data_IF_167591737304
#
_entry.id   IF_167591737304
#
_cell.length_a   1.000
_cell.length_b   1.000
_cell.length_c   1.000
_cell.angle_alpha   90.00
_cell.angle_beta   90.00
_cell.angle_gamma   90.00
#
_symmetry.space_group_name_H-M   'P 1'
#
loop_
_entity.id
_entity.type
_entity.pdbx_description
1 polymer ?
#
# COMPACT_ATOMS: atom_id res chain seq x y z
N UNK A 1 19.26 -6.44 -2.65
CA UNK A 1 18.31 -6.96 -2.38
C UNK A 1 17.27 -5.90 -3.01
N UNK A 2 16.18 -7.27 -3.72
CA UNK A 2 15.09 -6.70 -4.67
C UNK A 2 13.82 -6.42 -3.11
N UNK A 3 13.33 -6.13 -2.69
CA UNK A 3 12.02 -6.07 -1.54
C UNK A 3 11.27 -4.77 -1.68
N UNK A 4 10.20 -5.28 -2.14
CA UNK A 4 8.98 -4.25 -1.84
C UNK A 4 7.77 -4.28 -0.95
N UNK A 5 7.25 -2.83 -0.90
CA UNK A 5 5.81 -3.42 0.42
C UNK A 5 5.40 -2.43 -0.62
N UNK A 6 4.04 -3.26 -0.84
CA UNK A 6 3.16 -2.35 -1.15
C UNK A 6 1.51 -2.52 -0.81
N UNK A 7 1.01 -1.34 -0.41
CA UNK A 7 -0.06 -0.71 0.54
C UNK A 7 -0.97 -0.62 -0.42
N UNK A 8 -2.02 -1.23 -0.45
CA UNK A 8 -3.42 -1.58 -1.21
C UNK A 8 -2.90 -2.58 -2.33
N UNK A 9 -2.47 -3.83 -2.37
CA UNK A 9 -1.95 -4.56 -3.30
C UNK A 9 -3.09 -5.91 -3.52
N UNK A 10 -4.64 -5.32 -3.03
CA UNK A 10 -5.62 -6.17 -3.57
C UNK A 10 -6.63 -5.97 -4.19
N UNK A 11 -6.51 -4.97 -5.24
CA UNK A 11 -7.49 -4.62 -6.13
C UNK A 11 -6.47 -3.38 -7.28
N UNK A 12 -6.83 -3.45 -8.31
CA UNK A 12 -6.10 -2.20 -8.99
C UNK A 12 -5.38 -2.36 -9.58
N UNK A 13 -4.46 -1.21 -9.45
CA UNK A 13 -3.20 -1.19 -10.16
C UNK A 13 -2.46 -1.62 -9.14
N UNK A 14 -2.61 -2.17 -7.64
CA UNK A 14 -1.74 -2.19 -6.53
C UNK A 14 -1.68 -3.65 -6.57
N UNK A 15 -2.46 -4.67 -7.21
CA UNK A 15 -2.65 -5.78 -7.65
C UNK A 15 -1.79 -6.11 -8.90
N UNK A 16 -2.34 -5.76 -10.17
CA UNK A 16 -0.90 -5.63 -11.43
C UNK A 16 0.52 -5.60 -10.80
N UNK A 17 0.92 -4.31 -10.26
CA UNK A 17 1.79 -4.65 -10.08
C UNK A 17 2.68 -5.36 -9.09
N UNK A 18 1.78 -5.60 -7.88
CA UNK A 18 2.34 -6.65 -6.91
C UNK A 18 2.79 -8.00 -7.96
N UNK A 19 1.70 -8.43 -8.80
CA UNK A 19 2.20 -9.11 -9.75
C UNK A 19 3.25 -9.49 -10.51
N UNK A 20 3.56 -8.12 -10.87
CA UNK A 20 4.53 -8.14 -12.01
C UNK A 20 5.73 -8.13 -11.24
N UNK A 21 6.12 -8.07 -9.89
CA UNK A 21 7.03 -7.73 -8.73
C UNK A 21 7.71 -9.16 -8.84
N UNK A 22 6.34 -9.93 -8.39
CA UNK A 22 6.81 -11.43 -7.74
C UNK A 22 6.82 -11.92 -9.26
N UNK A 23 6.97 -12.00 -10.59
CA UNK A 23 7.13 -12.24 -11.41
C UNK A 23 8.76 -11.86 -11.86
N UNK A 24 8.95 -11.12 -11.74
CA UNK A 24 10.21 -10.42 -11.55
C UNK A 24 11.78 -11.16 -10.36
N UNK A 25 10.98 -11.72 -9.51
CA UNK A 25 11.80 -12.14 -9.21
C UNK A 25 12.03 -11.60 -6.96
N UNK A 26 11.09 -10.53 -7.29
CA UNK A 26 11.19 -9.42 -5.98
C UNK A 26 10.48 -9.98 -4.91
N UNK A 27 11.55 -9.86 -3.62
CA UNK A 27 10.60 -10.34 -2.46
C UNK A 27 9.66 -9.25 -1.94
N UNK A 28 8.52 -9.87 -2.08
CA UNK A 28 7.15 -8.76 -1.92
C UNK A 28 6.10 -8.51 -0.64
N UNK A 29 6.11 -7.50 -0.02
CA UNK A 29 5.33 -7.48 1.19
C UNK A 29 3.86 -7.09 0.49
N UNK A 30 2.84 -7.33 1.00
CA UNK A 30 1.52 -6.98 0.09
C UNK A 30 0.54 -6.87 1.34
N UNK A 31 0.17 -5.32 1.42
CA UNK A 31 -0.64 -5.32 2.48
C UNK A 31 -2.16 -4.68 1.64
N UNK A 32 -2.77 -4.78 2.74
CA UNK A 32 -4.44 -4.72 1.78
C UNK A 32 -5.70 -5.05 2.58
N UNK A 33 -6.97 -4.54 2.65
CA UNK A 33 -8.09 -4.60 3.65
C UNK A 33 -8.27 -6.13 3.56
N UNK A 34 -8.68 -6.84 2.18
CA UNK A 34 -9.08 -8.00 1.60
C UNK A 34 -8.06 -9.35 1.92
N UNK A 35 -8.31 -10.01 3.00
CA UNK A 35 -7.39 -11.00 3.48
C UNK A 35 -7.40 -11.80 2.15
N UNK A 36 -8.55 -12.63 1.73
CA UNK A 36 -8.69 -13.49 0.52
C UNK A 36 -7.83 -13.02 -0.51
N UNK A 37 -7.95 -11.49 -1.16
CA UNK A 37 -6.90 -11.45 -2.10
C UNK A 37 -5.42 -11.17 -2.09
N UNK A 38 -5.03 -11.07 -0.92
CA UNK A 38 -3.56 -11.71 -0.16
C UNK A 38 -3.32 -12.78 -0.02
N UNK A 39 -4.28 -13.47 0.73
CA UNK A 39 -4.14 -15.07 0.37
C UNK A 39 -3.51 -15.23 -0.48
N UNK A 40 -4.38 -14.92 -1.92
CA UNK A 40 -4.05 -15.53 -2.81
C UNK A 40 -2.67 -15.04 -3.95
N UNK A 41 -2.35 -13.86 -3.76
CA UNK A 41 -0.92 -13.54 -3.84
C UNK A 41 -0.08 -14.35 -3.22
N UNK A 42 -0.22 -15.12 -2.04
CA UNK A 42 1.15 -15.64 -1.29
C UNK A 42 0.91 -16.91 -1.69
N UNK A 43 -0.27 -17.35 -2.12
CA UNK A 43 -0.14 -19.29 -3.06
C UNK A 43 0.47 -19.04 -4.42
N UNK A 44 0.18 -17.84 -4.92
CA UNK A 44 1.10 -18.34 -6.01
C UNK A 44 2.33 -17.74 -6.08
N UNK A 45 3.41 -17.36 -4.38
CA UNK A 45 4.20 -17.34 -4.68
C UNK A 45 4.88 -17.34 -3.32
N UNK A 46 4.75 -18.55 -2.58
CA UNK A 46 4.92 -18.08 -1.03
C UNK A 46 6.06 -18.14 -0.45
N UNK A 47 7.42 -18.14 -1.19
CA UNK A 47 8.48 -18.24 -1.37
C UNK A 47 9.15 -17.01 -0.52
N UNK A 48 8.21 -16.14 -1.56
CA UNK A 48 8.54 -14.60 -2.01
C UNK A 48 7.09 -13.79 -1.50
N UNK A 49 6.30 -14.14 -1.13
CA UNK A 49 5.51 -12.98 -0.66
C UNK A 49 5.23 -13.17 0.29
N UNK A 50 5.06 -12.17 1.51
CA UNK A 50 4.51 -11.99 3.03
C UNK A 50 3.30 -11.06 3.06
N UNK A 51 2.38 -10.93 3.73
CA UNK A 51 0.90 -10.60 3.62
C UNK A 51 0.78 -10.05 5.21
N UNK A 52 0.22 -9.07 4.78
CA UNK A 52 -0.96 -8.52 6.26
C UNK A 52 -1.75 -7.38 5.72
N UNK A 53 -2.80 -7.67 6.57
CA UNK A 53 -4.03 -7.05 6.47
C UNK A 53 -3.66 -5.84 7.06
N UNK A 54 -3.85 -4.65 6.31
CA UNK A 54 -3.53 -3.37 7.09
C UNK A 54 -4.72 -1.76 6.20
N UNK A 55 -5.26 -1.48 7.64
CA UNK A 55 -6.22 -0.55 7.24
C UNK A 55 -5.39 0.72 7.36
N UNK A 56 -4.83 1.64 6.38
CA UNK A 56 -4.32 2.34 6.59
C UNK A 56 -4.69 3.80 7.44
N UNK A 57 -6.37 3.54 7.69
CA UNK A 57 -6.97 4.33 8.83
C UNK A 57 -6.83 4.02 10.04
N UNK A 58 -6.38 2.76 10.54
CA UNK A 58 -6.73 2.25 11.71
C UNK A 58 -5.04 2.95 12.82
N UNK A 59 -5.25 2.80 13.89
CA UNK A 59 -4.35 3.54 14.66
C UNK A 59 -2.91 2.26 14.73
N UNK A 60 -3.39 0.90 14.29
CA UNK A 60 -1.96 0.19 14.37
C UNK A 60 -1.40 0.35 13.35
N UNK A 61 -2.11 0.81 12.26
CA UNK A 61 -1.31 0.51 10.60
C UNK A 61 0.18 0.52 10.77
N UNK A 62 1.31 1.71 11.45
CA UNK A 62 2.09 2.06 11.62
C UNK A 62 2.72 0.83 11.97
N UNK A 63 2.58 0.28 13.11
CA UNK A 63 3.41 -1.11 13.93
C UNK A 63 3.13 -2.49 12.99
N UNK A 64 1.38 -2.88 12.05
CA UNK A 64 1.34 -3.30 11.46
C UNK A 64 2.07 -3.39 10.00
N UNK A 65 2.58 -2.21 9.35
CA UNK A 65 3.62 -1.97 8.57
C UNK A 65 5.18 -2.11 8.77
N UNK A 66 5.19 -1.78 9.69
CA UNK A 66 6.35 -2.35 10.36
C UNK A 66 7.18 -3.75 10.81
N UNK A 67 5.60 -4.35 10.53
CA UNK A 67 6.22 -5.97 10.64
C UNK A 67 5.99 -6.59 9.44
N UNK A 68 5.26 -5.92 8.37
CA UNK A 68 5.36 -6.91 7.34
C UNK A 68 6.79 -6.09 6.41
N UNK A 69 7.40 -5.22 6.96
CA UNK A 69 8.86 -4.87 6.58
C UNK A 69 9.55 -6.23 7.60
N UNK A 70 9.64 -6.41 8.64
CA UNK A 70 10.40 -7.11 9.24
C UNK A 70 10.16 -8.65 8.67
N UNK A 71 8.99 -9.26 8.71
CA UNK A 71 8.45 -10.41 8.07
C UNK A 71 9.32 -10.66 6.45
N UNK A 72 9.26 -9.71 6.04
CA UNK A 72 10.55 -9.71 4.53
C UNK A 72 11.63 -9.27 4.46
N UNK A 73 11.90 -9.26 5.94
CA UNK A 73 13.52 -9.16 5.91
C UNK A 73 14.33 -7.63 5.59
N UNK A 74 13.58 -6.62 5.55
CA UNK A 74 13.47 -5.09 5.10
C UNK A 74 12.76 -4.57 4.50
N UNK A 75 13.29 -3.48 3.42
CA UNK A 75 12.17 -3.03 2.51
C UNK A 75 13.27 -2.53 1.66
N UNK A 76 13.43 -2.39 0.26
CA UNK A 76 14.02 -1.52 -0.60
C UNK A 76 13.11 -0.31 -1.02
N UNK A 77 11.96 -0.64 -1.57
CA UNK A 77 11.12 -0.23 -2.48
C UNK A 77 9.59 -0.14 -1.55
N UNK A 78 8.99 0.78 -1.24
CA UNK A 78 7.67 0.86 -0.59
C UNK A 78 6.91 1.73 -1.76
N UNK A 79 5.99 1.44 -1.85
CA UNK A 79 4.75 1.80 -3.01
C UNK A 79 3.58 2.02 -2.11
N UNK A 80 2.73 3.30 -2.45
CA UNK A 80 1.54 3.40 -1.46
C UNK A 80 0.82 3.06 -3.01
N UNK A 81 -0.56 2.69 -2.62
CA UNK A 81 -1.51 2.50 -4.04
C UNK A 81 -2.74 2.48 -3.31
N UNK A 82 -2.65 2.50 -1.91
CA UNK A 82 -3.99 2.70 -1.08
C UNK A 82 -4.60 3.48 -1.34
N UNK A 83 -6.08 3.79 -1.34
CA UNK A 83 -6.88 4.84 -1.22
C UNK A 83 -8.13 4.63 -1.23
N UNK A 84 -9.27 5.47 -1.30
CA UNK A 84 -10.83 4.95 -1.47
C UNK A 84 -11.10 6.27 -2.42
N UNK A 85 -11.66 5.66 -3.24
CA UNK A 85 -12.65 6.62 -3.93
C UNK A 85 -14.32 6.26 -4.23
N UNK A 86 -15.51 6.65 -4.33
CA UNK A 86 -16.13 6.49 -4.34
C UNK A 86 -16.86 7.47 -5.90
N UNK A 87 -17.54 6.71 -6.15
CA UNK A 87 -18.84 7.57 -7.39
C UNK A 87 -19.72 8.13 -6.28
N UNK A 88 -19.72 9.58 -6.42
CA UNK A 88 -20.25 9.72 -5.77
C UNK A 88 -21.08 11.22 -6.28
N UNK A 89 -22.04 10.45 -6.98
CA UNK A 89 -22.38 11.95 -8.15
C UNK A 89 -23.15 13.00 -7.57
N UNK A 90 -23.75 12.89 -6.22
CA UNK A 90 -24.62 13.62 -5.38
C UNK A 90 -23.98 14.67 -4.24
N UNK A 91 -22.34 14.43 -4.47
CA UNK A 91 -21.55 15.06 -3.48
C UNK A 91 -21.48 14.83 -2.06
N UNK A 92 -22.05 13.46 -1.68
CA UNK A 92 -22.12 13.15 -0.19
C UNK A 92 -21.44 13.69 0.72
N UNK A 93 -21.21 14.66 1.30
CA UNK A 93 -19.74 15.27 2.19
C UNK A 93 -19.51 14.14 3.13
N UNK A 94 -19.62 13.69 3.66
CA UNK A 94 -19.57 12.46 4.44
C UNK A 94 -18.55 11.69 3.92
N UNK A 95 -18.88 11.18 2.31
CA UNK A 95 -18.02 10.10 1.85
C UNK A 95 -16.47 11.02 1.51
N UNK A 96 -16.97 12.49 0.80
CA UNK A 96 -15.55 13.15 0.48
C UNK A 96 -14.55 13.37 1.58
N UNK A 97 -15.29 13.17 2.98
CA UNK A 97 -14.50 13.69 4.49
C UNK A 97 -14.10 12.21 4.33
N UNK A 98 -14.68 10.79 4.17
CA UNK A 98 -13.53 9.66 4.06
C UNK A 98 -12.97 9.65 3.41
N UNK A 99 -13.06 9.77 2.42
CA UNK A 99 -12.45 9.67 1.44
C UNK A 99 -10.98 11.10 1.42
N UNK A 100 -11.21 11.71 1.83
CA UNK A 100 -9.99 12.89 2.67
C UNK A 100 -8.89 12.38 3.78
N UNK A 101 -10.05 11.33 4.43
CA UNK A 101 -9.06 11.13 5.69
C UNK A 101 -8.48 9.67 5.45
N UNK A 102 -9.01 8.97 4.39
CA UNK A 102 -8.35 7.77 4.31
C UNK A 102 -6.93 8.46 3.25
N UNK A 103 -7.74 8.97 1.92
CA UNK A 103 -6.19 9.25 0.94
C UNK A 103 -4.80 10.54 1.76
N UNK A 104 -5.30 11.43 2.98
CA UNK A 104 -4.39 12.24 3.36
C UNK A 104 -3.79 11.74 4.34
N UNK A 105 -4.69 11.75 5.58
CA UNK A 105 -4.35 11.01 6.59
C UNK A 105 -4.05 9.20 7.06
N UNK A 106 -3.99 8.42 6.22
CA UNK A 106 -3.90 7.57 5.60
C UNK A 106 -2.21 7.30 5.43
N UNK A 107 -2.36 8.41 4.16
CA UNK A 107 -0.85 7.99 3.47
C UNK A 107 -0.08 8.85 4.19
N UNK A 108 -0.04 9.89 4.82
CA UNK A 108 1.04 10.66 5.53
C UNK A 108 1.17 9.86 7.14
N UNK A 109 0.48 9.18 7.53
CA UNK A 109 1.00 7.98 8.32
C UNK A 109 1.62 6.80 8.00
N UNK A 110 1.35 6.55 6.78
CA UNK A 110 2.24 5.36 6.41
C UNK A 110 3.39 5.56 5.62
N UNK A 111 3.49 7.30 4.78
CA UNK A 111 5.22 7.31 4.35
C UNK A 111 5.74 8.20 5.61
N UNK A 112 5.68 8.74 6.22
CA UNK A 112 6.11 8.96 7.63
C UNK A 112 6.67 7.99 8.15
N UNK A 113 6.30 6.92 8.64
CA UNK A 113 6.30 5.37 9.17
C UNK A 113 7.60 4.86 8.58
N UNK A 114 7.45 4.73 7.02
CA UNK A 114 8.36 4.10 6.07
C UNK A 114 9.71 5.64 5.49
N UNK A 115 9.83 6.70 5.85
CA UNK A 115 10.69 7.64 5.63
C UNK A 115 11.61 7.27 6.66
N UNK A 116 10.86 7.14 7.91
CA UNK A 116 12.09 6.93 8.91
C UNK A 116 12.67 5.57 9.17
N UNK A 117 11.57 4.64 8.78
CA UNK A 117 12.76 3.71 8.18
C UNK A 117 13.19 3.28 7.48
N UNK A 118 13.58 3.99 6.40
CA UNK A 118 14.53 4.43 5.43
C UNK A 118 15.60 4.72 5.79
N UNK A 119 15.12 6.44 6.35
CA UNK A 119 16.33 6.84 7.15
C UNK A 119 17.35 6.28 8.38
N UNK A 120 16.78 5.36 9.07
CA UNK A 120 17.04 4.53 10.38
C UNK A 120 17.91 3.51 9.39
N UNK A 121 17.38 2.90 8.30
CA UNK A 121 18.17 1.68 7.28
C UNK A 121 19.13 2.52 6.63
N UNK A 122 19.31 3.48 6.15
CA UNK A 122 20.46 4.17 5.87
C UNK A 122 20.19 4.36 3.92
N UNK A 123 18.92 4.27 3.29
CA UNK A 123 18.38 4.53 2.33
C UNK A 123 17.24 3.75 2.05
N UNK A 124 16.47 3.79 1.04
CA UNK A 124 15.17 3.33 0.22
C UNK A 124 14.43 4.30 -0.66
N UNK A 125 13.76 3.60 -1.04
CA UNK A 125 12.88 4.65 -2.08
C UNK A 125 11.07 4.63 -1.81
N UNK A 126 10.84 5.58 -1.75
CA UNK A 126 9.26 5.72 -1.31
C UNK A 126 8.55 6.23 -2.77
N UNK A 127 7.31 5.78 -3.08
CA UNK A 127 6.95 5.92 -4.37
C UNK A 127 5.05 5.85 -3.94
N UNK A 128 4.26 6.97 -4.70
CA UNK A 128 2.71 6.49 -4.64
C UNK A 128 2.35 6.79 -5.95
N UNK A 129 1.32 5.82 -6.75
CA UNK A 129 0.45 6.31 -7.41
C UNK A 129 -0.42 7.39 -7.17
N UNK A 130 -0.68 8.36 -8.19
CA UNK A 130 -1.50 9.89 -7.95
C UNK A 130 -2.30 9.48 -8.99
N UNK A 131 -3.60 9.55 -8.79
CA UNK A 131 -4.68 9.92 -9.51
C UNK A 131 -4.50 11.37 -10.58
N UNK A 132 -4.74 11.06 -12.53
CA UNK A 132 -4.77 11.68 -13.51
C UNK A 132 -5.78 12.82 -12.79
N UNK A 133 -6.86 12.50 -12.40
CA UNK A 133 -7.97 13.34 -11.60
C UNK A 133 -7.47 13.97 -10.67
N UNK A 134 -6.34 13.97 -9.99
CA UNK A 134 -5.88 14.78 -9.23
C UNK A 134 -5.41 16.22 -9.94
N UNK A 135 -5.14 15.75 -11.43
CA UNK A 135 -4.79 17.39 -12.17
C UNK A 135 -5.58 17.50 -13.11
N UNK A 136 -6.41 16.79 -13.46
CA UNK A 136 -8.04 17.21 -14.17
C UNK A 136 -8.98 16.72 -13.43
N UNK A 137 -9.62 17.50 -13.28
CA UNK A 137 -11.07 17.15 -12.68
C UNK A 137 -11.98 15.77 -13.64
N UNK A 138 -12.65 15.00 -12.89
CA UNK A 138 -13.31 14.05 -13.62
C UNK A 138 -14.61 14.49 -13.69
N UNK A 139 -15.25 14.88 -15.32
CA UNK A 139 -16.79 14.89 -14.86
C UNK A 139 -17.82 13.93 -14.46
#
# INVERSE_FOLDING_TARGET
>A
MNRIVILGATSGIGLEIAKLYIAAGWQVGAAGRRTENLEALRAAAPDRVKIRSIDITAPEAEELLLRLIADLGGCDLLLHCAGIGYNNPQLDAAREIATAETNTVGFTRIMDTAFDYFRKQGGGHLAAISSIGGAKGRG
#
